data_IF_633756589208
#
_entry.id   IF_633756589208
#
_cell.length_a   1.000
_cell.length_b   1.000
_cell.length_c   1.000
_cell.angle_alpha   90.00
_cell.angle_beta   90.00
_cell.angle_gamma   90.00
#
_symmetry.space_group_name_H-M   'P 1'
#
loop_
_entity.id
_entity.type
_entity.pdbx_description
1 polymer ?
#
# COMPACT_ATOMS: atom_id res chain seq x y z
N UNK A 1 -10.63 -4.13 8.73
CA UNK A 1 -9.97 -2.87 8.72
C UNK A 1 -10.48 -2.13 10.16
N UNK A 2 -10.18 -1.65 11.19
CA UNK A 2 -11.24 -0.72 11.86
C UNK A 2 -11.15 0.52 11.28
N UNK A 3 -10.05 1.10 10.47
CA UNK A 3 -10.08 2.48 9.56
C UNK A 3 -10.70 2.30 8.14
N UNK A 4 -11.50 2.79 8.05
CA UNK A 4 -12.48 2.96 6.22
C UNK A 4 -11.46 3.80 5.74
N UNK A 5 -10.16 4.73 6.03
CA UNK A 5 -9.52 5.42 5.39
C UNK A 5 -8.35 4.51 4.68
N UNK A 6 -7.64 3.53 5.58
CA UNK A 6 -6.83 2.58 5.46
C UNK A 6 -7.08 1.70 4.64
N UNK A 7 -8.45 1.17 4.75
CA UNK A 7 -9.38 -0.07 3.80
C UNK A 7 -9.62 0.31 2.43
N UNK A 8 -10.08 1.66 2.28
CA UNK A 8 -10.29 2.35 0.80
C UNK A 8 -8.67 2.47 0.47
N UNK A 9 -7.54 2.84 0.92
CA UNK A 9 -6.13 3.61 0.45
C UNK A 9 -5.54 1.87 0.30
N UNK A 10 -6.09 0.40 0.74
CA UNK A 10 -5.53 -0.11 0.59
C UNK A 10 -5.70 -1.38 -0.73
N UNK A 11 -6.85 -0.83 -0.93
CA UNK A 11 -8.03 -1.50 -2.00
C UNK A 11 -6.85 -0.83 -3.02
N UNK A 12 -7.39 0.45 -3.06
CA UNK A 12 -6.70 1.22 -4.22
C UNK A 12 -4.91 1.26 -4.87
N UNK A 13 -4.71 0.76 -3.52
CA UNK A 13 -2.91 0.34 -3.53
C UNK A 13 -2.78 -1.15 -4.86
N UNK A 14 -3.61 -1.83 -3.68
CA UNK A 14 -3.70 -3.28 -4.58
C UNK A 14 -4.38 -3.03 -5.75
N UNK A 15 -5.26 -2.64 -6.14
CA UNK A 15 -5.70 -2.35 -7.67
C UNK A 15 -4.86 -1.73 -8.50
N UNK A 16 -4.54 -0.66 -8.03
CA UNK A 16 -3.09 -0.16 -8.95
C UNK A 16 -1.98 -1.16 -9.08
N UNK A 17 -1.11 -1.62 -7.88
CA UNK A 17 -0.39 -2.94 -8.31
C UNK A 17 -0.44 -3.94 -8.75
N UNK A 18 -1.57 -4.58 -9.31
CA UNK A 18 -1.90 -5.27 -10.08
C UNK A 18 -2.21 -5.35 -12.06
N UNK A 19 -2.71 -3.35 -11.94
CA UNK A 19 -2.74 -3.11 -12.80
C UNK A 19 -1.74 -2.80 -13.58
N UNK A 20 -0.34 -2.35 -12.56
CA UNK A 20 0.62 -1.72 -12.97
C UNK A 20 0.21 -0.05 -13.05
N UNK A 21 -0.16 0.52 -12.57
CA UNK A 21 -0.78 1.67 -12.89
C UNK A 21 0.22 2.56 -11.93
N UNK A 22 1.10 2.81 -12.55
CA UNK A 22 2.30 3.06 -12.01
C UNK A 22 2.46 5.02 -11.72
N UNK A 23 1.67 5.78 -11.94
CA UNK A 23 0.96 7.17 -11.84
C UNK A 23 0.05 7.14 -10.80
N UNK A 24 -0.81 5.79 -10.49
CA UNK A 24 -1.31 5.90 -9.53
C UNK A 24 -0.99 5.33 -8.46
N UNK A 25 0.09 4.12 -8.19
CA UNK A 25 0.59 3.97 -7.29
C UNK A 25 1.60 5.10 -6.53
N UNK A 26 2.36 5.88 -7.67
CA UNK A 26 2.91 7.33 -6.92
C UNK A 26 2.26 8.10 -5.97
N UNK A 27 0.91 8.60 -6.56
CA UNK A 27 -0.32 9.48 -5.56
C UNK A 27 -0.60 8.53 -4.53
N UNK A 28 -0.96 7.60 -4.77
CA UNK A 28 -0.96 6.38 -3.19
C UNK A 28 0.18 6.83 -2.39
N UNK A 29 1.06 6.91 -2.85
CA UNK A 29 2.43 6.87 -1.91
C UNK A 29 2.38 8.37 -1.26
N UNK A 30 2.39 8.84 -2.13
CA UNK A 30 2.52 10.48 -1.61
C UNK A 30 1.16 11.23 -0.80
N UNK A 31 0.12 10.34 -1.32
CA UNK A 31 -1.08 10.64 0.26
C UNK A 31 -1.45 9.68 1.47
N UNK A 32 -0.12 8.87 1.55
CA UNK A 32 0.38 7.59 2.50
C UNK A 32 1.28 9.02 3.78
N UNK A 33 1.94 9.73 2.93
CA UNK A 33 2.88 10.58 3.67
C UNK A 33 2.60 11.35 3.51
N UNK A 34 1.16 12.56 3.14
CA UNK A 34 0.81 14.08 3.21
C UNK A 34 0.25 14.05 4.41
N UNK A 35 0.02 13.37 5.36
CA UNK A 35 -0.98 13.81 6.57
C UNK A 35 -2.06 13.28 7.07
N UNK A 36 -3.09 12.12 5.95
CA UNK A 36 -4.31 12.15 6.18
C UNK A 36 -4.41 11.07 7.17
N UNK A 37 -3.46 10.22 7.40
CA UNK A 37 -3.46 9.13 7.92
C UNK A 37 -2.48 9.59 9.31
N UNK A 38 -2.71 9.04 10.78
CA UNK A 38 -2.07 9.13 11.82
C UNK A 38 -0.90 8.57 12.12
N UNK A 39 -0.28 8.70 12.69
CA UNK A 39 1.28 7.88 13.00
C UNK A 39 1.01 6.70 13.54
N UNK A 40 0.14 6.11 14.28
CA UNK A 40 -0.09 4.48 14.50
C UNK A 40 -0.77 4.20 13.09
N UNK A 41 -1.54 4.93 12.13
CA UNK A 41 -2.17 4.14 10.86
C UNK A 41 -1.22 4.00 9.82
N UNK A 42 -0.11 4.85 9.84
CA UNK A 42 1.24 4.97 8.83
C UNK A 42 1.96 3.28 9.48
N UNK A 43 2.05 3.55 10.95
CA UNK A 43 2.88 2.00 11.08
C UNK A 43 2.46 0.81 11.12
N UNK A 44 1.03 0.89 10.74
CA UNK A 44 0.34 -0.47 10.47
C UNK A 44 0.43 -0.88 8.92
N UNK A 45 0.88 0.24 8.40
CA UNK A 45 1.23 -0.24 6.79
C UNK A 45 2.61 0.35 6.12
N UNK A 46 3.58 0.90 6.86
CA UNK A 46 4.45 1.09 6.68
C UNK A 46 5.85 0.00 6.03
N UNK A 47 5.28 -0.97 5.86
CA UNK A 47 6.42 -2.19 5.42
C UNK A 47 5.72 -2.17 3.87
N UNK A 48 4.26 -1.90 3.37
CA UNK A 48 3.41 -1.88 2.20
C UNK A 48 3.87 -0.70 1.54
N UNK A 49 3.90 0.22 2.28
CA UNK A 49 4.56 1.46 1.63
C UNK A 49 6.23 1.08 0.68
N UNK A 50 6.73 0.97 1.98
CA UNK A 50 8.41 0.59 1.54
C UNK A 50 8.08 -0.09 0.38
N UNK A 51 7.47 -1.35 0.06
CA UNK A 51 7.35 -2.24 -1.02
C UNK A 51 7.01 -1.77 -1.87
N UNK A 52 5.99 -1.28 -1.81
CA UNK A 52 5.13 -0.58 -3.01
C UNK A 52 5.96 0.76 -3.68
N UNK A 53 6.87 1.37 -2.81
CA UNK A 53 7.68 2.26 -3.08
C UNK A 53 9.15 1.64 -3.88
N UNK A 54 9.61 0.47 -3.37
CA UNK A 54 10.85 0.03 -3.74
C UNK A 54 10.09 -0.83 -5.93
N UNK A 55 8.88 -1.03 -5.30
CA UNK A 55 8.39 -1.67 -7.02
C UNK A 55 7.98 -0.60 -7.80
N UNK A 56 7.61 1.10 -7.15
CA UNK A 56 8.05 2.01 -8.31
C UNK A 56 8.90 2.73 -8.65
N UNK A 57 10.13 2.43 -7.93
CA UNK A 57 11.31 2.87 -8.46
C UNK A 57 12.33 1.65 -8.98
N UNK A 58 12.21 0.58 -8.84
CA UNK A 58 13.21 -0.56 -9.67
C UNK A 58 12.22 -1.31 -10.32
N UNK A 59 10.66 -1.62 -10.35
CA UNK A 59 10.19 -2.42 -11.20
C UNK A 59 9.98 -3.70 -11.43
N UNK A 60 10.83 -3.92 -10.16
CA UNK A 60 11.17 -5.59 -10.49
C UNK A 60 9.97 -5.99 -9.27
N UNK A 61 8.99 -7.26 -10.13
CA UNK A 61 7.97 -7.86 -9.60
C UNK A 61 8.74 -8.72 -8.09
N UNK A 62 9.82 -8.86 -7.69
CA UNK A 62 9.59 -9.33 -6.21
C UNK A 62 9.17 -8.32 -5.00
N UNK A 63 9.06 -7.28 -5.45
CA UNK A 63 8.83 -6.08 -4.46
C UNK A 63 6.91 -5.90 -4.75
N UNK A 64 6.36 -5.97 -5.67
CA UNK A 64 5.69 -6.44 -6.19
C UNK A 64 4.52 -7.47 -5.39
N UNK A 65 5.10 -8.46 -5.71
CA UNK A 65 4.61 -9.91 -5.20
C UNK A 65 4.53 -10.02 -3.65
N UNK A 66 5.65 -9.17 -2.64
CA UNK A 66 5.93 -8.87 -1.55
C UNK A 66 4.67 -7.53 -0.98
N UNK A 67 4.18 -6.71 -1.91
CA UNK A 67 3.83 -5.55 -1.45
C UNK A 67 2.19 -6.33 -1.30
N UNK A 68 1.88 -7.20 -2.59
CA UNK A 68 0.53 -7.88 -2.44
C UNK A 68 0.32 -8.66 -1.12
N UNK A 69 1.14 -9.54 -1.13
CA UNK A 69 1.21 -10.87 0.29
C UNK A 69 0.91 -10.01 1.55
N UNK A 70 2.12 -8.41 1.73
CA UNK A 70 1.52 -7.65 2.92
C UNK A 70 -0.24 -7.64 3.36
N UNK A 71 -0.52 -7.02 1.59
CA UNK A 71 -2.25 -6.47 1.71
C UNK A 71 -2.49 -7.72 2.09
N UNK A 72 -2.85 -8.99 1.60
CA UNK A 72 -3.62 -10.30 1.72
C UNK A 72 -3.23 -10.09 3.64
N UNK A 73 -2.17 -10.13 3.92
CA UNK A 73 -2.20 -10.49 5.30
C UNK A 73 -2.75 -9.04 6.27
N UNK A 74 -3.05 -8.22 5.83
CA UNK A 74 -3.74 -7.32 6.64
C UNK A 74 -4.83 -7.22 6.36
N UNK A 75 -5.54 -8.17 4.78
CA UNK A 75 -6.62 -8.19 4.91
C UNK A 75 -7.10 -9.35 5.94
N UNK A 76 -6.55 -9.93 6.14
CA UNK A 76 -6.90 -11.49 6.57
C UNK A 76 -6.90 -11.00 8.24
N UNK A 77 -5.91 -10.11 8.89
CA UNK A 77 -5.63 -9.61 10.27
C UNK A 77 -7.16 -9.26 10.57
N UNK A 78 -7.39 -8.18 9.67
CA UNK A 78 -8.74 -7.65 9.91
C UNK A 78 -9.86 -7.90 9.54
N UNK A 79 -10.31 -9.21 9.11
CA UNK A 79 -11.48 -9.72 8.68
C UNK A 79 -12.57 -9.74 10.15
#
# INVERSE_FOLDING_TARGET
MKNPIIKDYIKKLKDSLEENNFDMIDYLLEYAISGDLSEEEREEIDELINEATLYLELRDEEYKEEALKIIENLEKLYK
#
